data_IF_628901947326
#
_entry.id   IF_628901947326
#
_cell.length_a   1.000
_cell.length_b   1.000
_cell.length_c   1.000
_cell.angle_alpha   90.00
_cell.angle_beta   90.00
_cell.angle_gamma   90.00
#
_symmetry.space_group_name_H-M   'P 1'
#
loop_
_entity.id
_entity.type
_entity.pdbx_description
1 polymer ?
#
# COMPACT_ATOMS: atom_id res chain seq x y z
N UNK A 1 -0.66 -14.12 15.92
CA UNK A 1 -0.87 -12.92 15.13
C UNK A 1 0.08 -12.70 14.62
N UNK A 2 0.27 -12.68 13.36
CA UNK A 2 1.32 -11.72 12.68
C UNK A 2 0.75 -10.70 11.79
N UNK A 3 1.73 -9.68 11.64
CA UNK A 3 1.66 -8.21 10.73
C UNK A 3 2.07 -8.16 9.75
N UNK A 4 1.62 -8.24 9.02
CA UNK A 4 2.22 -8.36 7.35
C UNK A 4 2.27 -6.69 6.58
N UNK A 5 3.38 -6.08 6.87
CA UNK A 5 3.60 -4.51 5.98
C UNK A 5 3.92 -4.32 4.82
N UNK A 6 3.00 -4.48 3.95
CA UNK A 6 2.88 -4.75 2.18
C UNK A 6 3.16 -3.32 1.72
N UNK A 7 4.12 -3.18 0.84
CA UNK A 7 4.87 -2.01 0.51
C UNK A 7 4.31 -1.68 -0.92
N UNK A 8 4.23 -0.05 -0.87
CA UNK A 8 3.93 0.97 -1.83
C UNK A 8 4.90 0.45 -3.36
N UNK A 9 4.22 0.99 -3.94
CA UNK A 9 4.61 1.34 -5.64
C UNK A 9 5.29 2.22 -6.14
N UNK A 10 6.20 2.87 -5.92
CA UNK A 10 7.53 2.09 -6.52
C UNK A 10 8.42 1.63 -5.94
N UNK A 11 8.59 1.64 -4.56
CA UNK A 11 9.21 1.53 -3.06
C UNK A 11 9.27 -0.34 -2.82
N UNK A 12 9.78 -0.33 -2.12
CA UNK A 12 10.27 -2.03 -1.80
C UNK A 12 10.15 -2.41 -0.22
N UNK A 13 10.14 -3.77 0.40
CA UNK A 13 9.80 -3.62 1.83
C UNK A 13 10.51 -2.99 2.54
N UNK A 14 11.27 -2.36 2.36
CA UNK A 14 12.61 -1.86 3.39
C UNK A 14 11.58 0.34 3.83
N UNK A 15 10.84 -0.17 3.15
CA UNK A 15 10.38 1.37 3.24
C UNK A 15 9.51 1.01 4.76
N UNK A 16 9.10 -0.01 5.33
CA UNK A 16 8.83 -0.10 6.42
C UNK A 16 9.72 -0.23 7.73
N UNK A 17 11.54 0.07 7.35
CA UNK A 17 12.09 0.38 8.48
C UNK A 17 12.07 0.97 9.62
N UNK A 18 10.75 2.13 9.15
CA UNK A 18 10.85 3.46 10.39
C UNK A 18 9.38 2.62 11.44
N UNK A 19 8.88 1.80 11.12
CA UNK A 19 7.86 1.22 11.73
C UNK A 19 8.07 -0.06 12.55
N UNK A 20 9.61 -0.47 12.17
CA UNK A 20 9.69 -1.98 12.98
C UNK A 20 9.87 -1.37 14.67
N UNK A 21 10.45 -1.28 14.94
CA UNK A 21 10.73 -0.31 16.00
C UNK A 21 9.56 -0.54 17.32
N UNK A 22 8.83 0.16 16.40
CA UNK A 22 7.41 0.51 17.28
C UNK A 22 6.73 -0.80 17.13
N UNK A 23 6.82 -2.00 16.24
CA UNK A 23 6.30 -2.93 16.33
C UNK A 23 6.75 -4.20 16.69
N UNK A 24 8.04 -4.16 17.60
CA UNK A 24 8.79 -4.92 18.47
C UNK A 24 8.11 -6.19 19.25
N UNK A 25 7.01 -6.01 19.58
CA UNK A 25 6.46 -6.74 20.83
C UNK A 25 4.87 -7.43 19.47
N UNK A 26 5.46 -7.02 17.93
CA UNK A 26 4.35 -7.88 17.36
C UNK A 26 5.67 -8.99 16.43
N UNK A 27 4.82 -10.22 16.27
CA UNK A 27 5.59 -11.19 14.80
C UNK A 27 5.16 -10.11 13.70
N UNK A 28 6.40 -9.65 13.13
CA UNK A 28 6.24 -8.86 11.90
C UNK A 28 7.17 -9.32 10.77
N UNK A 29 6.45 -9.40 9.37
CA UNK A 29 7.18 -9.84 8.28
C UNK A 29 7.01 -8.51 7.12
N UNK A 30 7.85 -8.29 6.36
CA UNK A 30 7.26 -7.16 5.62
C UNK A 30 8.35 -8.12 4.21
N UNK A 31 6.97 -8.94 3.77
CA UNK A 31 7.85 -9.62 2.31
C UNK A 31 7.67 -8.38 1.01
N UNK A 32 8.47 -8.98 0.30
CA UNK A 32 8.83 -8.11 -1.21
C UNK A 32 7.75 -8.44 -2.26
N UNK A 33 6.93 -7.37 -2.60
CA UNK A 33 6.03 -8.06 -3.78
C UNK A 33 6.11 -8.12 -4.79
N UNK A 34 7.22 -7.31 -5.54
CA UNK A 34 7.69 -8.11 -6.83
C UNK A 34 8.31 -9.39 -7.13
N UNK A 35 7.68 -9.84 -8.33
CA UNK A 35 8.26 -11.68 -8.72
C UNK A 35 7.50 -12.64 -8.17
N UNK A 36 5.94 -11.95 -7.90
CA UNK A 36 4.95 -13.11 -7.63
C UNK A 36 3.96 -13.79 -8.27
N UNK A 37 4.03 -13.40 -9.81
CA UNK A 37 3.22 -13.96 -10.72
C UNK A 37 2.46 -12.71 -11.74
N UNK A 38 1.79 -12.76 -12.32
CA UNK A 38 1.21 -11.69 -13.40
C UNK A 38 0.31 -10.72 -12.72
N UNK A 39 -0.78 -11.52 -11.37
CA UNK A 39 -1.47 -10.37 -11.41
C UNK A 39 -1.62 -10.23 -9.50
N UNK A 40 -2.20 -9.32 -9.23
CA UNK A 40 -2.54 -9.43 -7.44
C UNK A 40 -3.14 -10.15 -6.82
N UNK A 41 -3.62 -10.89 -7.46
CA UNK A 41 -4.37 -12.28 -7.14
C UNK A 41 -3.19 -13.39 -7.20
N UNK A 42 -2.53 -14.00 -7.85
CA UNK A 42 -1.43 -14.57 -7.99
C UNK A 42 -0.53 -13.88 -6.49
N UNK A 43 -0.33 -13.04 -6.43
CA UNK A 43 0.44 -12.47 -5.75
C UNK A 43 0.00 -12.37 -4.23
N UNK A 44 -1.74 -12.06 -3.91
CA UNK A 44 -1.96 -12.61 -2.80
C UNK A 44 -2.30 -13.94 -2.29
N UNK A 45 -2.23 -14.79 -3.38
CA UNK A 45 -1.67 -16.53 -3.45
C UNK A 45 -0.31 -17.11 -2.70
N UNK A 46 0.56 -16.45 -3.75
CA UNK A 46 1.78 -16.27 -3.43
C UNK A 46 2.14 -15.67 -1.90
N UNK A 47 2.07 -14.83 -1.19
CA UNK A 47 1.58 -14.57 -0.06
C UNK A 47 0.88 -15.46 0.87
N UNK A 48 0.12 -15.97 0.82
CA UNK A 48 -0.52 -16.63 1.87
C UNK A 48 0.40 -18.17 1.65
N UNK A 49 1.11 -18.01 1.13
CA UNK A 49 1.44 -19.60 1.12
C UNK A 49 2.48 -20.00 1.66
N UNK A 50 3.45 -18.54 2.24
CA UNK A 50 4.13 -18.44 2.75
C UNK A 50 4.00 -17.76 4.46
N UNK A 51 2.52 -17.80 4.68
CA UNK A 51 2.39 -17.48 5.71
C UNK A 51 1.33 -18.53 6.08
N UNK A 52 1.35 -19.00 8.18
CA UNK A 52 0.80 -19.73 8.67
C UNK A 52 -0.51 -18.38 9.51
N UNK A 53 -1.11 -19.17 10.09
CA UNK A 53 -2.33 -18.82 10.73
C UNK A 53 -3.10 -17.58 10.55
N UNK A 54 -3.20 -16.45 11.64
CA UNK A 54 -3.95 -15.68 11.36
C UNK A 54 -3.25 -14.23 11.15
N UNK A 55 -3.44 -13.62 10.49
CA UNK A 55 -2.70 -12.01 9.98
C UNK A 55 -3.60 -10.98 9.81
N UNK A 56 -2.86 -10.17 10.16
CA UNK A 56 -3.09 -8.52 10.42
C UNK A 56 -2.46 -7.67 8.92
N UNK A 57 -3.16 -7.41 8.00
CA UNK A 57 -2.37 -6.67 6.97
C UNK A 57 -2.41 -5.37 6.99
N UNK A 58 -1.31 -4.65 6.42
CA UNK A 58 -1.35 -3.26 6.60
C UNK A 58 -0.52 -3.17 5.33
N UNK A 59 -1.52 -2.35 4.61
CA UNK A 59 -1.12 -2.66 2.96
C UNK A 59 -0.83 -0.67 2.44
N UNK A 60 0.37 -0.26 2.12
CA UNK A 60 0.43 0.55 1.70
C UNK A 60 -0.28 0.98 -0.14
N UNK A 61 -0.63 1.86 -0.67
CA UNK A 61 -1.08 1.63 -2.21
C UNK A 61 -1.05 0.29 -2.77
N UNK A 62 -0.04 0.04 -3.66
CA UNK A 62 0.00 -1.48 -3.97
C UNK A 62 -0.16 -2.63 -2.99
N UNK A 63 0.49 -2.33 -2.73
CA UNK A 63 0.46 -3.40 -0.68
C UNK A 63 -1.18 -3.21 0.07
N UNK A 64 -1.61 -2.33 -0.36
CA UNK A 64 -3.17 -2.47 -0.05
C UNK A 64 -3.63 -3.35 -1.14
N UNK A 65 -3.69 -3.09 -2.34
CA UNK A 65 -4.33 -4.15 -3.42
C UNK A 65 -3.94 -5.64 -3.26
N UNK A 66 -2.82 -5.64 -2.34
CA UNK A 66 -2.38 -7.34 -2.90
C UNK A 66 -2.74 -7.62 -1.02
N UNK A 67 -3.18 -6.93 -0.32
CA UNK A 67 -3.79 -6.94 1.30
C UNK A 67 -5.49 -7.41 0.93
N UNK A 68 -6.10 -6.80 -0.12
CA UNK A 68 -7.23 -6.91 -1.00
C UNK A 68 -7.84 -7.79 -1.16
N UNK A 69 -6.68 -8.74 -2.16
CA UNK A 69 -6.62 -9.71 -2.71
C UNK A 69 -6.60 -11.10 -2.12
N UNK A 70 -5.24 -11.37 -0.93
CA UNK A 70 -5.17 -11.80 0.13
C UNK A 70 -6.82 -11.96 1.45
N UNK A 71 -7.17 -11.15 1.18
CA UNK A 71 -8.24 -11.00 1.99
C UNK A 71 -9.68 -11.59 1.46
N UNK A 72 -9.84 -11.58 0.19
CA UNK A 72 -11.11 -11.70 -1.18
C UNK A 72 -10.64 -13.51 -1.24
N UNK A 73 -9.07 -13.80 -0.68
CA UNK A 73 -9.16 -15.21 -1.27
C UNK A 73 -9.21 -16.01 0.37
N UNK A 74 -8.87 -15.70 1.18
CA UNK A 74 -8.98 -16.09 2.60
C UNK A 74 -9.25 -15.27 3.81
N UNK A 75 -10.30 -15.16 3.56
CA UNK A 75 -11.21 -13.93 4.31
C UNK A 75 -10.73 -14.48 6.08
N UNK A 76 -11.07 -15.86 6.58
CA UNK A 76 -10.97 -16.42 7.75
C UNK A 76 -9.61 -16.11 8.39
N UNK A 77 -7.84 -16.50 7.39
CA UNK A 77 -7.20 -15.75 8.11
C UNK A 77 -7.06 -14.52 8.46
N UNK A 78 -7.61 -13.52 7.93
CA UNK A 78 -7.15 -11.84 8.20
C UNK A 78 -8.17 -11.35 9.22
N UNK A 79 -7.41 -10.85 10.36
CA UNK A 79 -8.18 -10.35 11.36
C UNK A 79 -8.30 -9.11 11.75
N UNK A 80 -7.43 -8.51 10.63
CA UNK A 80 -7.50 -6.71 10.71
C UNK A 80 -6.78 -6.41 9.39
N UNK A 81 -7.43 -5.43 8.56
CA UNK A 81 -6.62 -4.85 7.30
C UNK A 81 -7.05 -3.21 7.29
N UNK A 82 -5.52 -3.13 7.30
CA UNK A 82 -5.24 -1.44 7.03
C UNK A 82 -4.97 -1.22 5.81
N UNK A 83 -5.24 -0.17 5.19
CA UNK A 83 -4.94 0.40 3.70
C UNK A 83 -4.99 1.67 3.88
N UNK A 84 -3.41 1.91 3.25
CA UNK A 84 -2.72 2.98 3.37
C UNK A 84 -2.75 3.56 2.52
N UNK A 85 -3.39 4.96 1.32
CA UNK A 85 -3.52 5.48 0.15
C UNK A 85 -4.20 4.57 -0.83
N UNK A 86 -4.83 3.43 -0.25
CA UNK A 86 -5.55 2.20 -1.67
C UNK A 86 -6.68 2.38 -1.01
N UNK A 87 -7.59 2.31 -2.80
CA UNK A 87 -8.95 2.15 -3.00
C UNK A 87 -9.37 0.32 -3.30
N UNK A 88 -10.72 0.34 -2.70
CA UNK A 88 -10.68 -1.15 -2.72
C UNK A 88 -10.73 -1.57 -4.31
N UNK A 89 -11.55 -0.51 -5.30
CA UNK A 89 -11.93 -0.48 -6.59
C UNK A 89 -10.79 -1.05 -7.67
N UNK A 90 -11.29 -1.32 -8.92
CA UNK A 90 -10.67 -1.39 -9.57
C UNK A 90 -9.91 -0.18 -10.38
N UNK A 91 -8.86 -0.63 -11.36
CA UNK A 91 -8.74 0.87 -12.45
C UNK A 91 -9.70 1.01 -13.27
N UNK A 92 -9.87 2.45 -13.47
CA UNK A 92 -11.40 3.06 -13.86
C UNK A 92 -10.47 3.41 -15.83
N UNK A 93 -11.20 3.42 -16.82
CA UNK A 93 -10.66 3.71 -17.99
C UNK A 93 -9.74 4.09 -18.42
N UNK A 94 -9.81 5.46 -16.95
CA UNK A 94 -8.92 6.69 -17.28
C UNK A 94 -7.50 5.96 -16.63
N UNK A 95 -7.79 5.78 -15.54
CA UNK A 95 -6.53 5.20 -14.89
C UNK A 95 -6.16 3.97 -15.30
N UNK A 96 -6.69 2.80 -16.11
CA UNK A 96 -5.94 2.15 -16.93
C UNK A 96 -5.50 2.64 -18.18
N UNK A 97 -5.88 3.65 -18.58
CA UNK A 97 -4.86 4.46 -19.43
C UNK A 97 -3.76 5.06 -19.49
N UNK A 98 -3.61 5.78 -17.97
CA UNK A 98 -2.38 6.47 -17.26
C UNK A 98 -1.09 5.48 -16.89
N UNK A 99 -2.10 3.82 -16.91
CA UNK A 99 -0.84 2.63 -16.63
C UNK A 99 -0.01 2.72 -18.11
N UNK A 100 -0.38 2.82 -19.40
CA UNK A 100 -0.01 2.64 -20.17
C UNK A 100 1.37 3.61 -20.07
N UNK A 101 0.78 4.73 -19.88
CA UNK A 101 1.86 5.97 -20.20
C UNK A 101 2.98 5.87 -19.26
N UNK A 102 2.40 5.51 -17.68
CA UNK A 102 3.68 4.97 -17.01
C UNK A 102 4.43 3.68 -17.39
N UNK A 103 3.80 3.11 -18.36
CA UNK A 103 4.78 1.48 -18.64
C UNK A 103 5.70 2.65 -19.53
N UNK A 104 5.43 2.99 -20.75
CA UNK A 104 6.30 3.91 -21.92
C UNK A 104 7.18 5.04 -21.21
N UNK A 105 6.97 5.36 -19.74
CA UNK A 105 7.99 6.14 -19.26
C UNK A 105 8.69 5.38 -18.70
N UNK A 106 8.46 4.32 -18.16
CA UNK A 106 9.73 3.04 -17.56
C UNK A 106 10.17 2.72 -18.30
N UNK A 107 9.66 2.17 -19.79
CA UNK A 107 10.70 1.91 -21.13
C UNK A 107 11.86 2.97 -20.87
N UNK A 108 11.45 4.06 -21.35
CA UNK A 108 12.37 5.21 -21.79
C UNK A 108 13.60 5.46 -21.19
N UNK A 109 12.98 5.79 -19.83
CA UNK A 109 13.58 6.16 -18.92
C UNK A 109 14.61 5.57 -17.35
N UNK A 110 13.65 4.38 -17.29
CA UNK A 110 13.56 3.71 -16.09
C UNK A 110 12.91 4.01 -15.24
N UNK A 111 13.95 3.78 -13.91
CA UNK A 111 13.51 3.91 -12.68
C UNK A 111 13.82 5.52 -11.69
N UNK A 112 14.42 6.23 -12.99
CA UNK A 112 14.67 7.98 -12.66
C UNK A 112 13.36 8.35 -12.79
N UNK A 113 13.13 8.32 -14.45
CA UNK A 113 11.92 8.93 -15.35
C UNK A 113 10.99 8.41 -14.10
N UNK A 114 10.97 7.79 -13.63
CA UNK A 114 9.91 7.18 -12.86
C UNK A 114 9.60 8.15 -11.25
N UNK A 115 10.76 8.02 -10.98
CA UNK A 115 11.10 8.98 -9.75
C UNK A 115 10.91 10.02 -9.91
N UNK A 116 11.22 11.17 -10.97
CA UNK A 116 10.99 12.69 -11.32
C UNK A 116 9.32 12.71 -11.53
N UNK A 117 8.77 11.69 -11.79
CA UNK A 117 7.45 11.92 -12.40
C UNK A 117 6.58 11.60 -11.55
N UNK A 118 7.02 10.82 -10.47
CA UNK A 118 5.69 10.30 -9.28
C UNK A 118 6.40 11.03 -8.36
N UNK A 119 7.30 11.89 -7.90
CA UNK A 119 8.08 12.57 -6.54
C UNK A 119 7.06 13.65 -6.07
N UNK A 120 6.72 14.31 -7.12
CA UNK A 120 5.47 15.34 -6.85
C UNK A 120 4.20 15.04 -6.10
N UNK A 121 3.92 13.77 -6.70
CA UNK A 121 2.39 12.95 -5.92
C UNK A 121 2.69 12.34 -5.05
N UNK A 122 4.28 11.84 -4.60
CA UNK A 122 3.85 10.45 -3.42
C UNK A 122 4.73 11.42 -2.28
N UNK A 123 4.93 12.43 -2.02
CA UNK A 123 6.03 13.32 -0.85
C UNK A 123 5.37 14.64 -1.06
N UNK A 124 5.64 15.72 -0.14
CA UNK A 124 5.40 16.91 -0.12
C UNK A 124 6.92 17.46 -0.48
N UNK A 125 6.43 18.60 -0.76
CA UNK A 125 7.96 19.37 -1.62
C UNK A 125 8.86 19.53 -0.39
N UNK A 126 8.18 20.05 0.82
CA UNK A 126 9.37 19.92 1.65
C UNK A 126 9.65 18.73 2.88
N UNK A 127 8.75 18.00 2.03
CA UNK A 127 9.11 16.41 3.08
C UNK A 127 10.48 16.48 3.37
N UNK A 128 10.81 16.27 4.46
CA UNK A 128 12.15 15.44 5.22
C UNK A 128 13.07 14.79 4.41
N UNK A 129 14.08 15.72 4.05
CA UNK A 129 14.83 15.18 3.36
C UNK A 129 15.36 13.76 3.31
N UNK A 130 15.38 12.77 4.45
CA UNK A 130 15.84 12.16 4.72
C UNK A 130 15.06 11.14 4.11
N UNK A 131 13.19 11.31 4.49
CA UNK A 131 12.52 10.41 3.72
C UNK A 131 12.53 10.57 2.47
N UNK A 132 12.88 11.92 1.52
CA UNK A 132 12.92 11.88 0.49
C UNK A 132 14.24 10.97 -0.45
N UNK A 133 15.46 11.28 0.49
CA UNK A 133 16.28 10.33 -0.01
C UNK A 133 15.91 9.07 0.29
N UNK A 134 15.56 8.60 0.96
CA UNK A 134 14.75 6.63 1.26
C UNK A 134 13.90 6.41 0.50
N UNK A 135 13.21 7.35 0.05
CA UNK A 135 12.47 6.60 -1.00
C UNK A 135 12.68 6.83 -2.16
N UNK A 136 13.51 7.50 -2.90
CA UNK A 136 14.43 7.75 -4.18
C UNK A 136 15.32 6.72 -3.62
N UNK A 137 16.08 6.02 -3.37
CA UNK A 137 16.99 4.86 -2.73
C UNK A 137 16.29 3.58 -3.44
N UNK A 138 15.10 3.69 -2.74
CA UNK A 138 14.50 2.55 -2.67
C UNK A 138 13.63 2.24 -4.43
N UNK A 139 13.36 3.48 -5.01
CA UNK A 139 12.83 3.65 -6.35
C UNK A 139 13.84 3.14 -7.50
N UNK A 140 15.77 3.52 -6.89
CA UNK A 140 16.45 3.35 -8.05
C UNK A 140 17.11 2.21 -7.97
N UNK A 141 16.74 1.31 -7.15
CA UNK A 141 16.96 0.08 -6.70
C UNK A 141 16.38 -0.83 -7.43
N UNK A 142 15.19 -0.68 -8.20
CA UNK A 142 13.98 -1.40 -9.10
C UNK A 142 14.88 -1.30 -9.74
N UNK A 143 14.88 -2.51 -11.18
CA UNK A 143 15.00 -3.30 -12.45
C UNK A 143 13.15 -2.78 -13.20
N UNK A 144 13.83 -2.63 -14.33
CA UNK A 144 12.67 -1.88 -15.35
C UNK A 144 11.33 -3.06 -15.40
N UNK A 145 11.94 -4.40 -15.62
CA UNK A 145 11.06 -5.67 -15.58
C UNK A 145 10.05 -5.37 -14.14
N UNK A 146 10.72 -5.43 -13.18
CA UNK A 146 9.91 -5.31 -11.80
C UNK A 146 8.59 -4.15 -11.98
N UNK A 147 9.39 -2.82 -11.97
CA UNK A 147 7.73 -1.91 -12.14
C UNK A 147 7.02 -2.04 -13.36
N UNK A 148 7.53 -2.63 -14.53
CA UNK A 148 6.56 -2.66 -15.24
C UNK A 148 5.36 -3.68 -14.89
N UNK A 149 5.67 -5.13 -14.43
CA UNK A 149 4.73 -6.05 -13.83
C UNK A 149 4.66 -5.80 -12.83
N UNK A 150 4.48 -4.48 -12.15
CA UNK A 150 4.03 -4.25 -10.77
C UNK A 150 2.61 -3.18 -11.79
N UNK A 151 3.29 -2.07 -12.47
CA UNK A 151 2.27 -1.37 -13.22
C UNK A 151 1.34 -2.23 -13.66
N UNK A 152 1.51 -3.35 -14.63
CA UNK A 152 0.45 -4.16 -15.32
C UNK A 152 -0.31 -4.78 -14.24
N UNK A 153 0.23 -5.29 -12.94
CA UNK A 153 -0.80 -5.92 -11.90
C UNK A 153 -1.57 -4.93 -11.48
N UNK A 154 -1.20 -3.52 -11.59
CA UNK A 154 -1.97 -2.64 -10.85
C UNK A 154 -3.53 -1.92 -11.85
N UNK A 155 -3.02 -2.23 -12.92
CA UNK A 155 -4.30 -1.92 -13.81
C UNK A 155 -4.51 -3.38 -14.14
N UNK A 156 -4.84 -3.92 -13.76
CA UNK A 156 -5.48 -5.16 -14.12
C UNK A 156 -6.06 -5.82 -13.00
N UNK A 157 -6.06 -5.43 -11.69
CA UNK A 157 -6.45 -5.68 -10.34
C UNK A 157 -7.65 -5.64 -10.54
N UNK A 158 -8.54 -6.67 -9.85
CA UNK A 158 -9.39 -7.20 -9.40
C UNK A 158 -10.58 -5.85 -8.63
N UNK A 159 -11.48 -5.35 -9.23
CA UNK A 159 -12.59 -4.86 -7.93
C UNK A 159 -12.52 -5.88 -6.71
N UNK A 160 -12.32 -5.06 -5.36
CA UNK A 160 -12.32 -5.76 -4.07
C UNK A 160 -13.34 -5.23 -3.42
N UNK A 161 -13.80 -4.03 -3.88
CA UNK A 161 -15.00 -3.40 -3.23
C UNK A 161 -15.83 -4.21 -1.97
N UNK A 162 -16.22 -5.16 -2.85
CA UNK A 162 -17.54 -6.40 -2.05
C UNK A 162 -16.55 -6.76 -0.74
N UNK A 163 -15.51 -7.19 -0.87
CA UNK A 163 -14.68 -7.98 -0.68
C UNK A 163 -14.14 -7.08 1.04
N UNK A 164 -14.37 -5.47 0.57
CA UNK A 164 -13.48 -4.59 1.85
C UNK A 164 -15.16 -4.47 2.39
N UNK A 165 -16.22 -3.99 2.18
CA UNK A 165 -17.48 -4.29 2.95
C UNK A 165 -17.81 -5.03 3.54
N UNK A 166 -17.84 -6.35 2.93
CA UNK A 166 -18.19 -7.65 3.91
C UNK A 166 -17.26 -7.85 4.86
N UNK A 167 -15.94 -7.83 5.30
CA UNK A 167 -14.73 -7.92 5.69
C UNK A 167 -15.80 -7.54 7.61
N UNK A 168 -15.50 -8.39 8.38
CA UNK A 168 -16.09 -8.26 9.06
C UNK A 168 -15.33 -8.02 10.69
N UNK A 169 -13.77 -8.25 9.90
CA UNK A 169 -12.89 -7.47 10.94
C UNK A 169 -12.78 -6.17 10.98
N UNK A 170 -11.87 -5.70 12.13
CA UNK A 170 -11.38 -4.45 12.62
C UNK A 170 -10.96 -3.64 10.75
N UNK A 171 -11.36 -2.13 10.35
CA UNK A 171 -10.09 -2.03 9.21
C UNK A 171 -9.67 -0.28 9.57
N UNK A 172 -8.95 -0.04 9.04
CA UNK A 172 -8.49 1.25 8.61
C UNK A 172 -8.23 1.50 7.61
N UNK A 173 -8.71 2.59 7.22
CA UNK A 173 -9.24 3.56 5.46
C UNK A 173 -7.51 4.53 5.95
N UNK A 174 -6.62 4.78 5.78
CA UNK A 174 -5.55 5.67 5.87
C UNK A 174 -5.05 6.55 5.19
N UNK A 175 -5.14 7.91 4.84
CA UNK A 175 -4.18 8.57 3.59
C UNK A 175 -3.47 10.06 4.50
N UNK A 176 -2.48 10.73 3.45
CA UNK A 176 -1.97 11.63 3.39
C UNK A 176 -3.66 13.08 3.04
N UNK A 177 -3.21 14.05 3.59
CA UNK A 177 -4.01 15.13 3.70
C UNK A 177 -3.57 15.59 1.94
N UNK A 178 -2.31 15.53 1.75
CA UNK A 178 -2.30 16.15 -0.04
C UNK A 178 -2.15 14.53 -0.85
N UNK A 179 -2.60 13.54 -0.66
CA UNK A 179 -2.49 12.05 -1.20
C UNK A 179 -3.61 12.25 -3.00
N UNK A 180 -2.54 12.55 -3.86
CA UNK A 180 -3.27 13.26 -5.36
C UNK A 180 -3.64 11.47 -6.15
N UNK A 181 -3.53 10.33 -5.23
CA UNK A 181 -3.91 9.41 -6.18
C UNK A 181 -5.21 8.35 -5.22
N UNK A 182 -5.35 9.07 -3.90
CA UNK A 182 -6.27 8.65 -2.93
C UNK A 182 -7.09 9.81 -2.34
N UNK A 183 -8.05 10.46 -2.74
CA UNK A 183 -8.01 12.10 -1.92
C UNK A 183 -8.50 11.49 -0.74
N UNK A 184 -8.14 12.43 0.38
CA UNK A 184 -9.54 12.06 1.63
C UNK A 184 -10.44 11.72 1.75
N UNK A 185 -11.57 12.41 0.84
CA UNK A 185 -12.93 12.38 0.92
C UNK A 185 -13.73 10.75 0.02
N UNK A 186 -12.56 10.53 -0.98
CA UNK A 186 -13.03 8.88 -1.34
C UNK A 186 -12.45 8.10 -0.62
N UNK A 187 -11.48 8.11 0.89
CA UNK A 187 -10.98 7.36 1.70
C UNK A 187 -11.88 7.16 2.86
N UNK A 188 -12.33 8.31 3.25
CA UNK A 188 -13.45 8.44 4.32
C UNK A 188 -14.44 7.59 3.80
N UNK A 189 -15.36 7.82 2.77
CA UNK A 189 -16.62 7.21 1.87
C UNK A 189 -15.88 5.67 1.78
N UNK A 190 -15.34 4.93 1.39
CA UNK A 190 -14.12 3.73 1.53
C UNK A 190 -14.26 3.36 2.91
N UNK A 191 -13.93 3.88 4.15
CA UNK A 191 -14.08 3.60 5.19
C UNK A 191 -14.99 3.49 5.61
N UNK A 192 -16.41 4.05 5.61
CA UNK A 192 -17.68 4.01 5.58
C UNK A 192 -18.31 2.86 5.25
N UNK A 193 -18.45 2.22 4.45
CA UNK A 193 -18.54 0.74 3.65
C UNK A 193 -18.26 -0.58 4.57
N UNK A 194 -16.92 -0.58 5.21
CA UNK A 194 -16.58 -1.56 6.35
C UNK A 194 -17.65 -1.08 7.50
N UNK A 195 -17.93 -2.49 8.01
CA UNK A 195 -18.69 -2.70 9.24
C UNK A 195 -17.67 -1.91 10.69
N UNK A 196 -16.89 -2.25 10.53
CA UNK A 196 -15.81 -1.73 12.23
C UNK A 196 -14.98 -0.59 10.70
N UNK A 197 -15.23 -0.12 9.93
CA UNK A 197 -14.19 1.04 9.21
C UNK A 197 -14.10 2.35 10.13
N UNK A 198 -12.14 2.43 10.34
CA UNK A 198 -12.16 3.81 10.75
C UNK A 198 -11.26 4.35 9.59
N UNK A 199 -11.41 5.52 9.96
CA UNK A 199 -10.45 6.49 8.78
C UNK A 199 -9.65 7.60 9.76
N UNK A 200 -8.47 7.67 8.73
CA UNK A 200 -7.60 8.59 9.23
C UNK A 200 -6.71 9.25 8.44
N UNK A 201 -6.62 10.46 8.66
CA UNK A 201 -5.79 11.73 7.82
C UNK A 201 -4.64 12.24 7.96
N UNK A 202 -3.88 12.01 7.81
CA UNK A 202 -2.09 12.51 8.39
C UNK A 202 -2.23 14.21 7.54
N UNK A 203 -2.28 15.10 8.23
CA UNK A 203 -2.05 16.35 7.99
C UNK A 203 -0.69 16.67 7.88
N UNK A 204 -0.62 17.13 6.37
CA UNK A 204 1.07 17.32 6.16
C UNK A 204 1.74 16.60 5.41
N UNK A 205 0.82 14.81 5.10
CA UNK A 205 1.63 14.06 4.17
C UNK A 205 1.22 14.32 3.12
N UNK A 206 1.43 13.24 2.11
CA UNK A 206 0.94 12.98 0.56
C UNK A 206 0.59 11.38 0.56
N UNK A 207 1.15 10.82 -0.03
CA UNK A 207 0.86 9.35 -0.44
C UNK A 207 1.72 8.55 0.39
N UNK A 208 2.58 9.02 1.03
CA UNK A 208 3.70 7.90 2.12
C UNK A 208 3.76 8.65 3.32
N UNK A 209 2.59 8.68 4.05
CA UNK A 209 2.38 9.33 5.25
C UNK A 209 3.58 8.46 6.12
N UNK A 210 3.65 6.91 6.06
CA UNK A 210 4.82 5.90 6.93
C UNK A 210 6.26 6.54 6.98
N UNK A 211 6.45 7.61 5.64
CA UNK A 211 7.53 8.13 5.69
C UNK A 211 8.18 9.12 6.04
N UNK A 212 6.47 10.11 5.13
CA UNK A 212 7.14 11.79 5.60
C UNK A 212 6.19 12.09 7.30
N UNK A 213 6.01 11.18 8.18
CA UNK A 213 5.38 11.44 9.36
C UNK A 213 5.63 9.90 10.25
N UNK A 214 6.55 9.38 10.83
CA UNK A 214 6.96 8.11 10.80
C UNK A 214 6.42 8.07 12.41
N UNK A 215 6.51 9.10 13.02
CA UNK A 215 5.92 8.43 14.52
C UNK A 215 4.46 9.09 14.52
N UNK A 216 3.72 10.01 14.16
CA UNK A 216 3.04 9.48 13.55
C UNK A 216 1.69 8.92 13.32
N UNK A 217 2.53 8.09 12.61
CA UNK A 217 1.91 6.82 11.64
C UNK A 217 1.94 5.69 12.65
N UNK A 218 2.99 5.42 13.01
CA UNK A 218 3.38 4.63 14.01
C UNK A 218 2.54 4.73 15.54
N UNK A 219 2.06 6.03 15.67
CA UNK A 219 0.85 6.17 16.48
C UNK A 219 -0.10 5.32 16.97
N UNK A 220 -0.83 6.09 15.34
CA UNK A 220 -2.07 5.47 14.82
C UNK A 220 -1.77 4.15 14.42
N UNK A 221 -0.93 3.30 14.06
CA UNK A 221 -0.54 1.72 13.52
C UNK A 221 -0.97 1.21 14.85
N UNK A 222 -0.63 1.76 16.12
CA UNK A 222 -0.25 1.21 17.45
C UNK A 222 -1.43 1.50 18.20
N UNK A 223 -2.20 2.30 17.94
CA UNK A 223 -3.68 2.61 18.65
C UNK A 223 -4.94 1.60 17.50
N UNK A 224 -4.63 1.09 16.43
CA UNK A 224 -5.24 0.22 15.32
C UNK A 224 -5.11 -1.29 16.13
N UNK A 225 -3.91 -1.16 16.26
CA UNK A 225 -3.37 -2.60 16.39
C UNK A 225 -3.87 -3.34 17.83
N UNK A 226 -4.07 -2.65 18.82
CA UNK A 226 -4.69 -2.37 19.59
C UNK A 226 -5.54 -2.98 20.03
N UNK A 227 -6.66 -2.49 19.25
CA UNK A 227 -8.23 -2.81 19.32
C UNK A 227 -8.35 -4.21 18.38
N UNK A 228 -7.39 -5.09 18.05
CA UNK A 228 -7.34 -6.41 17.71
C UNK A 228 -7.20 -7.26 18.50
#
# INVERSE_FOLDING_TARGET
MKVLLLHAFPLDERMWEPQLESLRDYEVSTPRLYGRGESLDDWGASLLDEEDGELILVGASLGGYAALAMTSRAPELVRALALVGARAEGDSPERRAGRADTIALIESGGAEALWENQRPKLMLEDAPEQAVARARELVLARGKDELIEAVRALRDRADNSETFASFEGPSLVAVGEGDAFFPPEEAEALAARARHGRFRVFAGAKHLPSLEQPDEFNAALANFLADV
#
